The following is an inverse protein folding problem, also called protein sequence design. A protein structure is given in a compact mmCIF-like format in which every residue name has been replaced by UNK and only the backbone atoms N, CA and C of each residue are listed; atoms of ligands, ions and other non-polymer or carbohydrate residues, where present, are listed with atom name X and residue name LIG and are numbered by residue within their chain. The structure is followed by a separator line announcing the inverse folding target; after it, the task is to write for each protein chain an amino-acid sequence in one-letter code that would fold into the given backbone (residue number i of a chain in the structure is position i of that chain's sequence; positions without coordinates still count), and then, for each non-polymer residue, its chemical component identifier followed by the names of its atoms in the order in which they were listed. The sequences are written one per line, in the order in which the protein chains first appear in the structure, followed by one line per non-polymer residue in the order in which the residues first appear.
data_IF_720974167619
#
_entry.id   IF_720974167619
#
_cell.length_a   1.000
_cell.length_b   1.000
_cell.length_c   1.000
_cell.angle_alpha   90.00
_cell.angle_beta   90.00
_cell.angle_gamma   90.00
#
_symmetry.space_group_name_H-M   'P 1'
#
loop_
_entity.id
_entity.type
_entity.pdbx_description
1 polymer ?
#
# COMPACT_ATOMS: atom_id res chain seq x y z
N UNK A 1 -23.27 -26.44 1.07
CA UNK A 1 -23.44 -25.63 -0.33
C UNK A 1 -23.40 -23.98 -0.41
N UNK A 2 -23.62 -23.81 0.28
CA UNK A 2 -23.85 -21.85 0.48
C UNK A 2 -22.63 -21.18 0.18
N UNK A 3 -21.54 -21.64 0.66
CA UNK A 3 -20.07 -21.03 -0.19
C UNK A 3 -19.90 -21.17 -1.60
N UNK A 4 -20.34 -21.85 -2.39
CA UNK A 4 -19.66 -22.26 -4.06
C UNK A 4 -21.07 -21.59 -4.33
N UNK A 5 -21.95 -21.29 -3.78
CA UNK A 5 -22.90 -20.82 -4.68
C UNK A 5 -23.17 -19.03 -4.82
N UNK A 6 -22.53 -18.48 -4.11
CA UNK A 6 -21.99 -17.03 -4.31
C UNK A 6 -20.50 -16.98 -5.39
N UNK A 7 -21.05 -16.51 -6.13
CA UNK A 7 -20.11 -15.71 -6.92
C UNK A 7 -19.12 -14.66 -6.59
N UNK A 8 -19.88 -14.00 -5.31
CA UNK A 8 -18.98 -13.00 -4.94
C UNK A 8 -17.65 -13.60 -4.20
N UNK A 9 -17.56 -14.43 -3.56
CA UNK A 9 -16.97 -15.32 -2.93
C UNK A 9 -15.89 -15.98 -3.35
N UNK A 10 -14.60 -15.60 -2.89
CA UNK A 10 -13.79 -16.84 -3.49
C UNK A 10 -13.72 -17.59 -3.15
N UNK A 11 -13.30 -19.32 -4.24
CA UNK A 11 -13.43 -20.76 -3.57
C UNK A 11 -12.03 -21.19 -3.80
N UNK A 12 -11.53 -21.41 -3.23
CA UNK A 12 -10.27 -21.87 -3.20
C UNK A 12 -9.59 -22.48 -1.89
N UNK A 13 -8.17 -23.40 -1.78
CA UNK A 13 -8.01 -23.81 -0.68
C UNK A 13 -6.74 -23.26 -0.31
N UNK A 14 -6.32 -23.93 0.92
CA UNK A 14 -4.59 -23.44 1.61
C UNK A 14 -3.83 -24.40 1.69
N UNK A 15 -2.38 -24.70 1.64
CA UNK A 15 -1.73 -25.38 2.51
C UNK A 15 -2.48 -27.13 1.61
N UNK A 16 -2.49 -27.99 2.24
CA UNK A 16 -2.71 -29.35 2.24
C UNK A 16 -3.68 -29.33 1.06
N UNK A 17 -4.65 -28.36 0.80
CA UNK A 17 -6.01 -28.30 0.29
C UNK A 17 -5.82 -27.28 -1.37
N UNK A 18 -4.76 -26.91 -1.05
CA UNK A 18 -4.28 -26.36 -2.60
C UNK A 18 -3.67 -24.77 -2.52
N UNK A 19 -3.89 -24.17 -3.47
CA UNK A 19 -3.51 -22.71 -3.42
C UNK A 19 -4.40 -21.75 -5.03
N UNK A 20 -4.79 -20.81 -4.18
CA UNK A 20 -5.42 -19.45 -5.12
C UNK A 20 -6.43 -20.04 -4.91
N UNK A 21 -7.54 -19.48 -5.39
CA UNK A 21 -9.53 -18.76 -5.31
C UNK A 21 -9.48 -18.42 -6.23
N UNK A 22 -11.17 -18.67 -7.07
CA UNK A 22 -11.59 -18.80 -8.17
C UNK A 22 -12.72 -18.23 -7.58
N UNK A 23 -13.56 -18.08 -8.92
CA UNK A 23 -14.67 -17.83 -8.80
C UNK A 23 -15.59 -16.00 -8.65
N UNK A 24 -16.41 -15.51 -9.97
CA UNK A 24 -17.03 -14.46 -10.44
C UNK A 24 -15.77 -13.74 -10.85
N UNK A 25 -15.24 -12.31 -10.54
CA UNK A 25 -14.23 -11.71 -10.92
C UNK A 25 -12.63 -12.46 -10.31
N UNK A 26 -12.51 -13.47 -9.42
CA UNK A 26 -11.78 -13.98 -9.28
C UNK A 26 -11.44 -14.37 -10.18
N UNK A 27 -11.75 -15.42 -11.22
CA UNK A 27 -11.56 -16.23 -12.06
C UNK A 27 -11.17 -15.39 -13.18
N UNK A 28 -11.70 -14.19 -13.31
CA UNK A 28 -11.38 -13.29 -14.83
C UNK A 28 -9.77 -13.09 -14.06
N UNK A 29 -9.14 -12.73 -12.87
CA UNK A 29 -8.15 -11.92 -12.82
C UNK A 29 -6.88 -13.53 -12.23
N UNK A 30 -7.66 -14.82 -11.87
CA UNK A 30 -6.75 -15.73 -12.03
C UNK A 30 -6.16 -16.15 -13.53
N UNK A 31 -7.53 -16.35 -14.68
CA UNK A 31 -6.78 -16.58 -16.11
C UNK A 31 -6.34 -15.33 -16.80
N UNK A 32 -6.21 -14.14 -16.37
CA UNK A 32 -5.34 -13.12 -16.53
C UNK A 32 -4.12 -12.53 -16.09
N UNK A 33 -3.60 -11.82 -17.34
CA UNK A 33 -2.06 -11.00 -17.04
C UNK A 33 -2.15 -9.82 -17.03
N UNK A 34 -2.22 -9.48 -15.31
CA UNK A 34 -2.23 -7.71 -14.57
C UNK A 34 -1.03 -7.31 -15.34
N UNK A 35 -0.52 -7.20 -16.85
CA UNK A 35 0.19 -6.36 -17.22
C UNK A 35 0.35 -4.52 -16.75
N UNK A 36 1.36 -4.85 -16.43
CA UNK A 36 1.79 -3.26 -15.11
C UNK A 36 2.12 -2.17 -16.87
N UNK A 37 1.41 -1.21 -17.23
CA UNK A 37 1.76 0.08 -17.99
C UNK A 37 2.36 0.97 -17.27
N UNK A 38 2.91 2.04 -17.31
CA UNK A 38 3.87 3.32 -16.91
C UNK A 38 4.04 4.26 -17.88
N UNK A 39 3.25 5.32 -17.95
CA UNK A 39 3.33 6.57 -18.49
C UNK A 39 4.00 7.77 -17.97
N UNK A 40 4.81 8.03 -18.07
CA UNK A 40 6.04 9.12 -17.83
C UNK A 40 5.87 10.53 -18.69
N UNK A 41 5.74 11.30 -18.01
CA UNK A 41 6.01 12.98 -19.20
C UNK A 41 7.45 13.46 -18.27
N UNK A 42 7.65 13.73 -19.28
CA UNK A 42 9.15 14.34 -19.42
C UNK A 42 9.44 15.66 -18.74
N UNK A 43 8.21 16.20 -17.88
CA UNK A 43 8.45 17.58 -17.27
C UNK A 43 8.88 17.37 -15.64
N UNK A 44 8.90 16.11 -14.99
CA UNK A 44 9.10 15.77 -13.78
C UNK A 44 10.56 14.97 -14.41
N UNK A 45 11.51 14.96 -14.87
CA UNK A 45 12.70 13.78 -14.78
C UNK A 45 13.88 14.77 -13.51
N UNK A 46 14.36 13.32 -12.79
CA UNK A 46 15.17 13.90 -11.46
C UNK A 46 16.69 14.21 -12.02
N UNK A 47 17.14 15.22 -11.93
CA UNK A 47 18.76 15.48 -12.58
C UNK A 47 19.33 14.35 -11.63
N UNK A 48 19.59 13.74 -10.58
CA UNK A 48 19.84 12.48 -9.55
C UNK A 48 19.93 11.45 -10.23
N UNK A 49 19.14 10.75 -11.21
CA UNK A 49 18.64 10.09 -11.96
C UNK A 49 19.65 9.67 -13.27
N UNK A 50 20.55 10.99 -13.36
CA UNK A 50 21.92 10.62 -14.42
C UNK A 50 22.95 10.57 -13.79
N UNK A 51 24.02 10.58 -14.57
CA UNK A 51 25.51 10.73 -14.06
C UNK A 51 26.06 12.27 -14.16
N UNK A 52 26.74 12.54 -13.37
CA UNK A 52 27.47 11.85 -12.43
C UNK A 52 26.89 12.02 -10.92
N UNK A 53 27.05 11.03 -10.09
CA UNK A 53 26.23 10.71 -9.02
C UNK A 53 27.04 11.47 -7.71
N UNK A 54 26.91 12.70 -7.82
CA UNK A 54 27.86 13.31 -6.36
C UNK A 54 27.34 13.21 -5.38
N UNK A 55 28.14 13.14 -3.97
CA UNK A 55 28.03 12.78 -2.65
C UNK A 55 26.81 12.83 -2.37
N UNK A 56 26.33 14.70 -2.91
CA UNK A 56 25.25 15.43 -1.87
C UNK A 56 23.99 14.60 -2.50
N UNK A 57 23.86 13.93 -3.81
CA UNK A 57 22.85 14.16 -4.25
C UNK A 57 22.70 12.40 -3.69
N UNK A 58 23.75 11.63 -3.78
CA UNK A 58 23.32 10.36 -3.04
C UNK A 58 22.88 10.57 -1.32
N UNK A 59 23.18 11.86 -0.73
CA UNK A 59 22.78 11.58 0.76
C UNK A 59 21.45 12.11 1.06
N UNK A 60 21.04 13.05 -0.60
CA UNK A 60 19.74 13.40 -0.17
C UNK A 60 18.52 12.29 -0.91
N UNK A 61 19.23 11.48 -1.81
CA UNK A 61 18.20 10.42 -1.96
C UNK A 61 17.77 9.31 -0.98
N UNK A 62 19.22 9.36 -0.47
CA UNK A 62 19.22 8.23 0.87
C UNK A 62 18.22 8.57 1.82
N UNK A 63 18.39 10.35 2.38
CA UNK A 63 17.30 11.11 3.06
C UNK A 63 15.87 10.43 2.81
N UNK A 64 15.84 11.20 1.62
CA UNK A 64 14.54 10.55 0.71
C UNK A 64 13.85 9.57 0.56
N UNK A 65 14.20 8.92 0.67
CA UNK A 65 13.91 7.11 0.04
C UNK A 65 14.32 6.61 1.58
N UNK A 66 14.41 7.02 2.57
CA UNK A 66 14.43 6.32 3.79
C UNK A 66 13.06 5.57 4.23
N UNK A 67 13.06 4.43 4.07
CA UNK A 67 11.70 4.24 4.38
C UNK A 67 11.59 4.68 6.29
N UNK A 68 10.21 5.11 6.49
CA UNK A 68 9.79 5.68 7.68
C UNK A 68 9.70 3.97 8.91
N UNK A 69 10.40 3.90 9.33
CA UNK A 69 10.24 2.66 10.65
C UNK A 69 8.47 2.87 10.89
N UNK A 70 7.66 1.76 10.74
CA UNK A 70 6.14 0.90 11.08
C UNK A 70 5.99 1.38 12.86
N UNK A 71 7.11 1.51 13.62
CA UNK A 71 7.10 2.32 15.25
C UNK A 71 6.67 3.65 15.26
N UNK A 72 7.10 4.22 14.55
CA UNK A 72 6.82 6.34 14.31
C UNK A 72 5.62 5.87 13.44
N UNK A 73 5.08 5.29 12.54
CA UNK A 73 3.64 5.15 11.51
C UNK A 73 2.84 5.11 13.54
N UNK A 74 2.77 4.11 13.71
CA UNK A 74 2.16 3.52 14.92
C UNK A 74 1.89 4.40 15.99
N UNK A 75 2.97 5.29 16.55
CA UNK A 75 3.16 6.51 17.21
C UNK A 75 2.56 7.67 16.76
N UNK A 76 2.81 7.68 15.70
CA UNK A 76 1.91 8.94 15.14
C UNK A 76 0.71 9.02 15.19
N UNK A 77 -0.05 8.09 14.82
CA UNK A 77 -0.96 7.14 14.73
C UNK A 77 -1.75 7.35 15.86
N UNK A 78 -1.50 7.00 16.81
CA UNK A 78 -1.54 6.71 18.63
C UNK A 78 -1.50 8.41 18.94
N UNK A 79 -0.88 9.11 18.42
CA UNK A 79 -0.70 10.57 19.11
C UNK A 79 -1.85 10.94 18.86
N UNK A 80 -2.11 10.79 16.96
CA UNK A 80 -3.26 11.52 16.50
C UNK A 80 -4.24 11.22 17.13
N UNK A 81 -4.49 10.25 17.40
CA UNK A 81 -5.76 9.56 18.03
C UNK A 81 -5.91 10.16 19.64
N UNK A 82 -5.16 10.39 20.20
CA UNK A 82 -5.35 10.74 21.27
C UNK A 82 -5.49 12.15 21.48
N UNK A 83 -4.89 13.00 20.60
CA UNK A 83 -5.38 14.42 20.18
C UNK A 83 -6.69 14.16 19.81
N UNK A 84 -7.38 14.11 18.84
CA UNK A 84 -8.64 14.01 18.19
C UNK A 84 -9.39 13.65 19.73
N UNK A 85 -9.28 12.66 20.52
CA UNK A 85 -10.35 12.15 21.82
C UNK A 85 -10.59 13.43 22.88
N UNK A 86 -8.96 13.86 22.44
CA UNK A 86 -9.05 14.91 23.31
C UNK A 86 -9.86 16.30 23.22
N UNK A 87 -9.81 16.53 21.86
CA UNK A 87 -10.12 17.86 20.78
C UNK A 87 -12.17 17.64 20.97
N UNK A 88 -12.04 16.22 20.60
CA UNK A 88 -14.10 16.05 20.44
C UNK A 88 -14.42 15.94 22.19
N UNK A 89 -13.67 15.75 23.32
CA UNK A 89 -13.89 15.84 24.71
C UNK A 89 -14.10 17.45 25.17
N UNK A 90 -13.10 17.80 24.53
CA UNK A 90 -13.13 19.41 24.68
C UNK A 90 -14.27 20.43 24.13
N UNK A 91 -14.45 19.50 22.98
CA UNK A 91 -15.95 20.37 22.39
C UNK A 91 -16.90 20.04 22.95
N UNK A 92 -17.31 18.94 23.55
CA UNK A 92 -18.49 18.08 24.07
C UNK A 92 -18.44 18.56 25.93
N UNK A 93 -17.90 19.12 26.60
CA UNK A 93 -18.03 19.51 27.33
C UNK A 93 -17.64 21.08 27.44
N UNK A 94 -17.45 21.78 26.62
CA UNK A 94 -17.56 23.43 26.69
C UNK A 94 -19.13 23.58 26.39
#
# INVERSE_FOLDING_TARGET
MVQISNPNLPFGGVGNSGMGAYHGHKSFEVFSHAKSVQYKHFILDIAQRYQPYTPFARQLLGAALFPIPRSWQRASVFVALVALVGIVLAIVYA
#
